data_IF_363662751958
#
_entry.id   IF_363662751958
#
_cell.length_a   1.000
_cell.length_b   1.000
_cell.length_c   1.000
_cell.angle_alpha   90.00
_cell.angle_beta   90.00
_cell.angle_gamma   90.00
#
_symmetry.space_group_name_H-M   'P 1'
#
loop_
_entity.id
_entity.type
_entity.pdbx_description
1 polymer ?
#
# COMPACT_ATOMS: atom_id res chain seq x y z
N UNK A 1 13.05 -30.53 0.46
CA UNK A 1 14.08 -29.63 0.98
C UNK A 1 14.38 -28.89 0.31
N UNK A 2 14.76 -27.29 -0.13
CA UNK A 2 14.61 -26.30 -0.81
C UNK A 2 16.29 -26.69 -0.82
N UNK A 3 16.82 -26.80 -1.68
CA UNK A 3 18.21 -26.63 -2.37
C UNK A 3 18.70 -25.05 -1.81
N UNK A 4 20.49 -25.56 -1.02
CA UNK A 4 20.71 -24.29 -0.44
C UNK A 4 21.33 -22.99 -1.34
N UNK A 5 21.15 -23.41 -3.11
CA UNK A 5 21.38 -22.24 -3.10
C UNK A 5 19.90 -21.04 -3.94
N UNK A 6 19.02 -21.72 -3.54
CA UNK A 6 17.36 -21.20 -3.67
C UNK A 6 16.93 -20.61 -2.28
N UNK A 7 17.46 -21.08 -0.85
CA UNK A 7 17.74 -20.20 0.13
C UNK A 7 18.38 -19.40 0.33
N UNK A 8 19.22 -19.33 -0.58
CA UNK A 8 20.69 -18.31 -0.44
C UNK A 8 20.02 -17.02 -1.45
N UNK A 9 19.52 -17.70 -2.77
CA UNK A 9 18.84 -16.32 -3.50
C UNK A 9 17.22 -15.18 -2.81
N UNK A 10 16.59 -16.67 -1.93
CA UNK A 10 15.26 -15.92 -1.70
C UNK A 10 15.60 -15.36 -0.32
N UNK A 11 16.34 -15.48 0.63
CA UNK A 11 17.39 -14.92 1.64
C UNK A 11 17.53 -13.03 0.81
N UNK A 12 18.05 -13.50 0.01
CA UNK A 12 18.77 -11.57 -0.40
C UNK A 12 17.83 -11.22 -1.07
N UNK A 13 17.26 -11.92 -1.55
CA UNK A 13 15.86 -10.64 -2.48
C UNK A 13 14.70 -10.57 -1.48
N UNK A 14 14.45 -11.11 -0.66
CA UNK A 14 13.93 -10.43 0.67
C UNK A 14 14.27 -9.33 1.59
N UNK A 15 15.47 -9.89 1.58
CA UNK A 15 16.69 -8.72 2.32
C UNK A 15 16.67 -7.26 1.45
N UNK A 16 16.51 -7.46 0.08
CA UNK A 16 16.56 -6.25 -0.44
C UNK A 16 15.32 -5.83 -0.78
N UNK A 17 13.89 -6.46 -0.82
CA UNK A 17 12.73 -6.27 -0.99
C UNK A 17 12.30 -5.23 0.46
N UNK A 18 12.55 -6.01 1.78
CA UNK A 18 12.06 -4.92 2.84
C UNK A 18 13.03 -4.04 3.03
N UNK A 19 14.35 -3.87 2.73
CA UNK A 19 14.91 -2.46 2.27
C UNK A 19 14.19 -1.48 1.57
N UNK A 20 13.68 -2.02 0.49
CA UNK A 20 12.89 -0.64 -0.47
C UNK A 20 11.81 -0.53 -0.16
N UNK A 21 11.36 -1.47 0.60
CA UNK A 21 9.88 -1.38 1.35
C UNK A 21 9.97 -0.25 2.53
N UNK A 22 11.18 -0.38 3.34
CA UNK A 22 11.32 0.69 4.43
C UNK A 22 11.74 1.99 3.33
N UNK A 23 12.12 2.13 3.09
CA UNK A 23 12.72 3.40 2.13
C UNK A 23 11.39 4.12 1.55
N UNK A 24 10.55 3.27 0.66
CA UNK A 24 9.15 4.07 0.64
C UNK A 24 8.15 3.90 1.55
N UNK A 25 8.42 3.44 2.18
CA UNK A 25 7.82 3.08 3.87
C UNK A 25 7.72 4.92 4.61
N UNK A 26 9.00 5.12 4.74
CA UNK A 26 9.60 6.00 5.38
C UNK A 26 8.95 7.64 4.15
N UNK A 27 9.43 7.69 3.12
CA UNK A 27 9.17 8.36 1.98
C UNK A 27 7.50 8.66 1.98
N UNK A 28 6.25 7.62 2.08
CA UNK A 28 4.91 7.73 2.19
C UNK A 28 4.54 8.24 3.74
N UNK A 29 5.83 8.09 4.68
CA UNK A 29 4.94 8.66 5.74
C UNK A 29 5.51 10.40 5.81
N UNK A 30 6.51 10.53 5.37
CA UNK A 30 7.45 11.95 4.99
C UNK A 30 5.75 13.07 4.21
N UNK A 31 5.40 12.43 2.98
CA UNK A 31 5.27 12.80 2.29
C UNK A 31 3.14 12.98 3.14
N UNK A 32 2.78 12.17 3.68
CA UNK A 32 1.95 12.00 4.41
C UNK A 32 1.89 13.35 5.46
N UNK A 33 2.74 13.19 6.33
CA UNK A 33 2.91 13.88 7.76
C UNK A 33 2.52 15.45 6.84
N UNK A 34 2.85 16.11 5.79
CA UNK A 34 2.84 17.13 5.18
C UNK A 34 1.41 17.78 4.98
N UNK A 35 0.86 16.26 4.03
CA UNK A 35 -0.89 16.98 3.71
C UNK A 35 -1.50 16.68 5.91
N UNK A 36 -1.11 15.84 6.05
CA UNK A 36 -2.17 15.80 6.88
C UNK A 36 -1.71 17.33 8.29
N UNK A 37 -0.68 17.65 8.33
CA UNK A 37 -0.06 19.16 9.18
C UNK A 37 -1.04 20.07 8.39
N UNK A 38 -1.13 20.29 6.99
CA UNK A 38 -1.66 21.26 6.28
C UNK A 38 -3.07 21.16 6.46
N UNK A 39 -3.72 19.85 6.74
CA UNK A 39 -5.30 19.87 6.63
C UNK A 39 -5.44 20.33 8.22
N UNK A 40 -4.52 20.21 8.95
CA UNK A 40 -5.30 20.46 10.41
C UNK A 40 -4.75 22.13 10.82
N UNK A 41 -4.08 22.63 10.26
CA UNK A 41 -3.95 23.69 10.76
C UNK A 41 -4.29 24.98 10.75
N UNK A 42 -6.02 24.96 10.52
CA UNK A 42 -6.67 25.84 10.04
C UNK A 42 -7.51 24.76 11.67
N UNK A 43 -7.48 24.09 11.93
CA UNK A 43 -8.50 23.33 13.24
C UNK A 43 -8.13 23.25 14.64
N UNK A 44 -8.75 23.35 15.15
CA UNK A 44 -8.73 23.17 17.23
C UNK A 44 -8.62 21.39 16.89
N UNK A 45 -7.72 21.24 16.74
CA UNK A 45 -6.83 19.80 17.03
C UNK A 45 -5.98 19.74 17.86
N UNK A 46 -5.75 18.36 18.52
CA UNK A 46 -4.44 18.02 18.65
C UNK A 46 -2.95 17.82 18.37
N UNK A 47 -2.39 18.28 18.90
CA UNK A 47 -1.00 18.48 17.84
C UNK A 47 -0.30 17.07 17.41
N UNK A 48 -0.94 15.91 18.04
CA UNK A 48 -0.25 14.95 17.81
C UNK A 48 -1.30 14.00 17.25
N UNK A 49 -2.43 14.29 16.22
CA UNK A 49 -3.42 14.34 15.57
C UNK A 49 -3.06 13.48 14.25
N UNK A 50 -2.51 14.66 13.18
CA UNK A 50 -1.43 14.75 12.27
C UNK A 50 -0.73 13.32 11.96
N UNK A 51 0.00 13.18 13.47
CA UNK A 51 1.46 11.83 13.31
C UNK A 51 0.22 10.62 13.92
N UNK A 52 -1.12 10.74 14.24
CA UNK A 52 -1.34 9.25 14.44
C UNK A 52 -1.73 8.92 13.36
N UNK A 53 -2.64 10.13 12.54
CA UNK A 53 -3.48 10.03 11.26
C UNK A 53 -2.76 9.40 10.07
N UNK A 54 -0.96 9.90 10.14
CA UNK A 54 -0.09 9.73 8.85
C UNK A 54 0.33 8.05 9.50
N UNK A 55 0.75 7.88 10.75
CA UNK A 55 0.83 6.42 10.82
C UNK A 55 -0.43 5.37 10.34
N UNK A 56 -2.06 5.84 10.89
CA UNK A 56 -2.59 4.84 9.99
C UNK A 56 -2.45 4.36 9.02
N UNK A 57 -2.72 5.72 7.69
CA UNK A 57 -2.71 5.95 6.17
C UNK A 57 -1.49 5.21 5.54
N UNK A 58 -0.45 4.72 5.92
CA UNK A 58 0.88 4.80 5.72
C UNK A 58 0.78 3.61 5.33
N UNK A 59 0.16 2.04 6.18
CA UNK A 59 0.01 0.76 5.63
C UNK A 59 -0.75 0.65 4.17
N UNK A 60 -1.84 1.19 4.17
CA UNK A 60 -2.65 1.54 2.95
C UNK A 60 -1.95 1.80 1.67
N UNK A 61 -1.27 3.07 1.89
CA UNK A 61 -0.77 3.58 1.06
C UNK A 61 1.06 2.99 0.32
N UNK A 62 1.42 2.04 1.25
CA UNK A 62 2.35 1.24 1.40
C UNK A 62 2.01 -0.13 0.27
N UNK A 63 0.96 -0.38 0.51
CA UNK A 63 -0.11 -1.19 -0.47
C UNK A 63 -0.32 -1.63 -1.96
N UNK A 64 -0.51 0.09 -1.75
CA UNK A 64 -1.10 0.49 -3.46
C UNK A 64 -0.09 0.72 -4.28
N UNK A 65 1.53 1.39 -3.83
CA UNK A 65 2.61 1.17 -4.47
C UNK A 65 3.39 -0.26 -4.47
N UNK A 66 2.82 -1.28 -3.58
CA UNK A 66 3.76 -2.79 -3.84
C UNK A 66 3.92 -3.83 -4.85
N UNK A 67 3.37 -3.24 -6.13
CA UNK A 67 3.93 -3.81 -7.32
C UNK A 67 4.68 -3.23 -7.79
N UNK A 68 5.10 -1.58 -7.42
CA UNK A 68 6.38 -1.21 -8.22
C UNK A 68 7.65 -1.17 -6.73
N UNK A 69 7.28 -1.97 -5.42
CA UNK A 69 8.50 -1.90 -4.59
C UNK A 69 9.04 -3.55 -5.11
N UNK A 70 7.71 -4.68 -5.67
CA UNK A 70 8.18 -5.83 -5.84
C UNK A 70 9.24 -5.21 -7.13
N UNK A 71 9.17 -5.01 -8.19
CA UNK A 71 9.91 -4.74 -9.27
C UNK A 71 11.04 -3.69 -9.39
N UNK A 72 11.17 -2.54 -8.35
CA UNK A 72 12.67 -2.29 -8.33
C UNK A 72 13.57 -2.72 -7.18
N UNK A 73 12.75 -3.79 -6.03
CA UNK A 73 13.98 -4.80 -5.65
C UNK A 73 14.36 -5.90 -6.48
N UNK A 74 13.43 -6.24 -7.29
CA UNK A 74 14.05 -7.02 -8.41
C UNK A 74 14.52 -6.93 -9.21
N UNK A 75 14.95 -5.33 -9.52
CA UNK A 75 16.00 -5.07 -10.27
C UNK A 75 17.29 -4.84 -9.31
N UNK A 76 17.05 -4.65 -8.61
CA UNK A 76 18.54 -4.27 -7.53
C UNK A 76 18.59 -5.37 -7.12
N UNK A 77 17.97 -6.59 -7.07
CA UNK A 77 18.54 -7.93 -6.22
C UNK A 77 19.49 -8.37 -7.81
N UNK A 78 18.80 -8.23 -9.22
CA UNK A 78 19.63 -8.67 -10.60
C UNK A 78 20.86 -8.15 -10.45
N UNK A 79 20.87 -6.65 -10.58
CA UNK A 79 21.82 -5.62 -10.00
C UNK A 79 22.92 -6.17 -9.45
N UNK A 80 22.66 -6.62 -8.35
CA UNK A 80 23.87 -6.69 -7.46
C UNK A 80 24.67 -8.21 -7.55
N UNK A 81 23.84 -9.56 -7.96
CA UNK A 81 24.01 -10.84 -8.41
C UNK A 81 25.05 -10.45 -9.90
N UNK A 82 25.05 -9.95 -10.96
CA UNK A 82 25.34 -9.14 -11.95
C UNK A 82 26.93 -8.69 -11.62
N UNK A 83 26.78 -7.76 -11.05
CA UNK A 83 27.95 -6.38 -10.47
C UNK A 83 29.15 -7.59 -9.77
N UNK A 84 28.76 -8.43 -8.86
CA UNK A 84 29.07 -9.90 -7.75
C UNK A 84 29.89 -10.83 -8.58
N UNK A 85 29.52 -11.07 -9.88
CA UNK A 85 29.58 -11.90 -10.98
C UNK A 85 29.18 -13.73 -10.46
N UNK A 86 28.40 -13.22 -9.72
CA UNK A 86 27.35 -14.53 -8.32
C UNK A 86 26.75 -15.28 -9.80
N UNK A 87 25.95 -14.74 -10.94
CA UNK A 87 25.52 -15.31 -11.79
C UNK A 87 26.60 -16.43 -12.67
N UNK A 88 27.48 -16.47 -12.30
CA UNK A 88 28.91 -16.89 -12.89
C UNK A 88 28.67 -18.45 -12.24
N UNK A 89 29.14 -18.04 -10.70
CA UNK A 89 28.82 -18.91 -9.99
C UNK A 89 27.85 -20.10 -10.01
N UNK A 90 26.47 -19.12 -9.88
CA UNK A 90 25.32 -20.26 -9.86
C UNK A 90 25.42 -21.00 -10.97
N UNK A 91 25.76 -20.55 -12.61
CA UNK A 91 26.22 -21.33 -13.90
C UNK A 91 26.79 -22.69 -13.83
N UNK A 92 28.40 -22.16 -13.04
CA UNK A 92 29.21 -23.11 -12.99
C UNK A 92 28.69 -24.35 -11.88
N UNK A 93 27.94 -23.66 -11.35
CA UNK A 93 26.92 -24.71 -10.75
C UNK A 93 25.97 -25.75 -10.79
N UNK A 94 25.41 -25.77 -12.11
CA UNK A 94 24.71 -25.76 -13.07
C UNK A 94 23.07 -25.36 -12.93
N UNK A 95 23.07 -24.49 -11.94
CA UNK A 95 21.81 -23.24 -12.68
C UNK A 95 21.57 -22.52 -13.72
N UNK A 96 20.83 -23.12 -14.26
CA UNK A 96 20.24 -21.55 -15.14
C UNK A 96 19.74 -20.69 -14.87
N UNK A 97 19.59 -20.00 -16.05
CA UNK A 97 18.73 -18.33 -15.52
C UNK A 97 17.49 -18.55 -15.73
N UNK A 98 16.63 -19.27 -16.07
CA UNK A 98 15.63 -19.57 -16.00
C UNK A 98 15.06 -20.48 -14.72
N UNK A 99 15.90 -20.74 -14.30
CA UNK A 99 15.92 -21.60 -12.76
C UNK A 99 15.73 -20.41 -11.62
N UNK A 100 16.70 -19.83 -11.97
CA UNK A 100 16.68 -18.74 -10.73
C UNK A 100 15.54 -17.38 -11.17
N UNK A 101 15.02 -17.48 -12.32
CA UNK A 101 13.78 -16.53 -12.35
C UNK A 101 13.00 -17.19 -11.79
N UNK A 102 12.35 -18.32 -12.40
CA UNK A 102 11.52 -18.84 -11.71
C UNK A 102 10.99 -19.19 -10.19
N UNK A 103 12.51 -19.17 -9.43
CA UNK A 103 12.41 -19.55 -8.09
C UNK A 103 11.62 -18.20 -7.66
N UNK A 104 12.31 -17.15 -8.07
CA UNK A 104 11.86 -15.40 -7.83
C UNK A 104 10.69 -15.53 -8.13
N UNK A 105 10.49 -16.11 -9.20
CA UNK A 105 8.99 -15.22 -9.24
C UNK A 105 7.60 -16.09 -8.84
N UNK A 106 7.92 -17.42 -8.72
CA UNK A 106 7.14 -18.06 -7.40
C UNK A 106 7.41 -17.63 -6.09
N UNK A 107 8.16 -17.59 -5.53
CA UNK A 107 8.51 -16.88 -4.75
C UNK A 107 7.33 -15.87 -4.00
N UNK A 108 7.74 -14.62 -5.47
CA UNK A 108 7.12 -13.38 -5.65
C UNK A 108 5.69 -13.28 -5.43
N UNK A 109 5.50 -14.25 -6.44
CA UNK A 109 3.26 -14.76 -6.39
C UNK A 109 3.30 -14.67 -4.69
N UNK A 110 3.99 -16.20 -4.75
CA UNK A 110 3.38 -16.49 -2.82
C UNK A 110 3.59 -15.44 -2.38
N UNK A 111 4.48 -14.30 -2.20
CA UNK A 111 4.24 -12.85 -1.28
C UNK A 111 3.17 -12.17 -1.57
N UNK A 112 2.85 -12.18 -2.65
CA UNK A 112 1.95 -11.61 -3.86
C UNK A 112 0.48 -12.02 -2.77
N UNK A 113 0.37 -13.38 -2.92
CA UNK A 113 -0.95 -14.04 -2.52
C UNK A 113 -1.38 -13.32 -0.79
N UNK A 114 -0.32 -14.00 0.08
CA UNK A 114 -0.21 -13.33 1.36
C UNK A 114 -0.51 -11.97 1.58
N UNK A 115 0.41 -10.80 0.44
CA UNK A 115 0.01 -9.36 1.56
C UNK A 115 -1.63 -9.12 1.09
N UNK A 116 -1.77 -9.85 -0.33
CA UNK A 116 -3.22 -9.73 -0.52
C UNK A 116 -4.31 -9.79 0.49
N UNK A 117 -4.25 -11.32 1.26
CA UNK A 117 -4.79 -11.95 2.22
C UNK A 117 -4.95 -11.37 3.61
N UNK A 118 -3.74 -10.86 3.86
CA UNK A 118 -3.69 -10.74 5.75
C UNK A 118 -2.80 -8.81 5.34
N UNK A 119 -1.91 -8.47 4.99
CA UNK A 119 -1.73 -6.91 4.88
C UNK A 119 -2.87 -6.16 4.43
N UNK A 120 -3.84 -6.52 3.30
CA UNK A 120 -4.60 -5.49 2.77
C UNK A 120 -5.90 -5.62 3.91
N UNK A 121 -5.76 -6.56 4.48
CA UNK A 121 -7.01 -6.63 5.44
C UNK A 121 -6.66 -6.00 7.04
N UNK A 122 -5.36 -5.78 7.16
CA UNK A 122 -5.10 -4.92 8.16
C UNK A 122 -4.93 -3.79 8.04
N UNK A 123 -4.59 -3.38 6.65
CA UNK A 123 -4.33 -1.81 5.99
C UNK A 123 -5.62 -1.22 5.91
N UNK A 124 -6.79 -1.98 5.28
CA UNK A 124 -7.92 -1.25 5.11
C UNK A 124 -8.86 -1.09 6.53
N UNK A 125 -8.79 -2.11 7.79
CA UNK A 125 -8.86 -1.64 8.82
C UNK A 125 -8.46 -0.26 9.51
N UNK A 126 -6.91 -0.17 9.20
CA UNK A 126 -6.66 0.87 10.01
C UNK A 126 -6.43 2.40 9.18
N UNK A 127 -6.94 1.95 7.62
CA UNK A 127 -7.74 3.23 6.84
C UNK A 127 -8.96 3.26 7.02
N UNK A 128 -9.99 2.65 7.35
CA UNK A 128 -11.25 2.68 8.31
C UNK A 128 -11.21 4.10 9.25
N UNK A 129 -10.25 3.44 10.38
CA UNK A 129 -10.20 4.19 11.50
C UNK A 129 -9.37 5.65 11.18
N UNK A 130 -8.54 5.94 10.10
CA UNK A 130 -8.16 6.96 9.54
C UNK A 130 -9.19 8.02 9.12
N UNK A 131 -9.84 7.23 8.33
CA UNK A 131 -11.14 7.88 7.78
C UNK A 131 -11.73 8.23 8.31
N UNK A 132 -12.41 7.48 9.74
CA UNK A 132 -13.75 7.78 10.69
C UNK A 132 -13.05 8.91 11.72
N UNK A 133 -11.59 9.31 11.73
CA UNK A 133 -10.94 10.13 12.44
C UNK A 133 -11.48 11.37 12.08
N UNK A 134 -10.72 11.34 10.91
CA UNK A 134 -10.78 12.65 9.90
C UNK A 134 -12.04 13.10 9.42
N UNK A 135 -13.06 12.71 9.65
CA UNK A 135 -14.13 12.99 9.13
C UNK A 135 -15.09 13.78 10.34
N UNK A 136 -14.68 13.42 11.54
CA UNK A 136 -14.77 14.22 12.96
C UNK A 136 -14.45 15.76 12.58
N UNK A 137 -13.39 16.10 11.76
CA UNK A 137 -12.85 17.06 11.88
C UNK A 137 -13.12 17.80 10.36
N UNK A 138 -13.43 17.38 9.72
CA UNK A 138 -13.95 17.67 8.30
C UNK A 138 -15.22 18.27 8.00
N UNK A 139 -15.49 19.38 7.81
CA UNK A 139 -16.83 20.06 7.28
C UNK A 139 -17.68 20.08 6.69
N UNK A 140 -16.57 18.75 5.42
CA UNK A 140 -16.88 19.24 4.35
C UNK A 140 -17.82 17.84 3.61
N UNK A 141 -17.84 16.77 4.81
CA UNK A 141 -18.52 15.43 4.77
C UNK A 141 -18.07 14.99 3.17
N UNK A 142 -16.84 15.24 2.55
CA UNK A 142 -16.08 14.54 1.58
C UNK A 142 -16.05 13.24 1.81
N UNK A 143 -15.62 13.07 2.97
CA UNK A 143 -14.56 11.73 2.89
C UNK A 143 -15.37 10.44 3.51
N UNK A 144 -17.13 11.26 3.29
CA UNK A 144 -18.36 10.04 3.41
C UNK A 144 -18.96 9.57 2.05
N UNK A 145 -18.26 10.47 0.84
CA UNK A 145 -18.59 9.75 -0.39
C UNK A 145 -17.33 8.76 -1.07
N UNK A 146 -17.60 7.68 -1.43
CA UNK A 146 -17.00 6.59 -2.03
C UNK A 146 -17.54 6.82 -3.61
N UNK A 147 -16.36 7.20 -4.31
CA UNK A 147 -16.62 7.61 -5.76
C UNK A 147 -16.13 5.89 -6.28
N UNK A 148 -16.66 5.17 -7.15
CA UNK A 148 -16.00 3.71 -7.93
C UNK A 148 -16.73 3.83 -9.34
N UNK A 149 -16.82 2.89 -10.20
CA UNK A 149 -16.71 2.50 -11.10
C UNK A 149 -18.54 2.53 -11.08
N UNK A 150 -19.20 2.19 -10.65
CA UNK A 150 -20.68 1.51 -9.79
C UNK A 150 -21.35 2.99 -9.82
N UNK A 151 -20.64 4.32 -9.55
CA UNK A 151 -21.35 5.26 -8.80
C UNK A 151 -20.89 6.13 -7.78
N UNK A 152 -21.38 6.80 -7.45
CA UNK A 152 -20.91 7.85 -6.25
C UNK A 152 -22.01 7.27 -5.09
N UNK A 153 -21.09 6.87 -4.13
CA UNK A 153 -21.89 6.20 -2.55
C UNK A 153 -21.92 7.28 -1.46
N UNK A 154 -23.06 7.95 -0.87
CA UNK A 154 -23.06 8.68 0.15
C UNK A 154 -23.92 8.20 1.21
N UNK A 155 -22.95 8.12 2.50
CA UNK A 155 -23.44 7.80 3.90
C UNK A 155 -23.99 9.00 4.25
N UNK A 156 -25.44 8.91 4.74
CA UNK A 156 -25.55 10.42 5.79
C UNK A 156 -26.39 10.04 6.78
N UNK A 157 -26.33 10.56 8.02
CA UNK A 157 -26.86 10.06 8.84
C UNK A 157 -27.48 11.37 9.72
N UNK A 158 -29.08 10.78 9.53
CA UNK A 158 -30.06 11.86 9.84
C UNK A 158 -30.86 10.93 11.02
N UNK A 159 -31.47 11.67 11.94
CA UNK A 159 -31.79 10.92 13.43
C UNK A 159 -31.44 9.66 13.61
N UNK A 160 -30.74 9.32 13.55
CA UNK A 160 -30.07 7.82 14.32
C UNK A 160 -30.45 6.96 13.15
N UNK A 161 -30.86 7.44 11.92
CA UNK A 161 -30.95 6.07 10.73
C UNK A 161 -29.74 6.60 9.49
N UNK A 162 -29.34 5.55 8.70
CA UNK A 162 -28.38 5.44 8.49
C UNK A 162 -28.83 5.59 7.09
N UNK A 163 -29.00 6.63 6.03
CA UNK A 163 -29.06 6.63 4.45
C UNK A 163 -27.91 6.85 3.88
N UNK A 164 -28.18 5.50 2.87
CA UNK A 164 -27.17 5.46 1.98
C UNK A 164 -27.86 5.73 0.52
N UNK A 165 -27.04 6.69 0.09
CA UNK A 165 -27.42 7.00 -1.39
C UNK A 165 -26.34 6.69 -2.23
N UNK A 166 -26.83 6.14 -3.27
CA UNK A 166 -26.45 5.83 -4.80
C UNK A 166 -26.74 6.34 -5.94
N UNK A 167 -25.69 7.02 -6.36
CA UNK A 167 -25.76 7.97 -7.57
C UNK A 167 -24.97 7.69 -8.77
N UNK A 168 -25.69 7.71 -9.77
CA UNK A 168 -24.60 7.53 -11.07
C UNK A 168 -23.47 9.22 -11.56
N UNK A 169 -24.64 9.52 -11.35
CA UNK A 169 -23.35 11.40 -11.44
C UNK A 169 -23.73 12.76 -10.62
N UNK A 170 -22.79 13.56 -10.65
CA UNK A 170 -23.56 15.13 -9.64
C UNK A 170 -23.49 16.02 -11.25
N UNK A 171 -24.43 16.05 -11.25
CA UNK A 171 -24.70 17.67 -12.19
C UNK A 171 -25.11 18.89 -11.17
N UNK A 172 -24.67 19.72 -11.53
CA UNK A 172 -24.46 21.17 -10.69
C UNK A 172 -24.91 20.98 -9.26
N UNK A 173 -24.27 20.49 -7.70
CA UNK A 173 -24.40 19.86 -7.03
C UNK A 173 -25.91 19.38 -6.60
N UNK A 174 -26.28 18.53 -7.59
CA UNK A 174 -27.58 17.59 -7.29
C UNK A 174 -27.01 16.38 -7.74
N UNK A 175 -27.51 15.28 -7.00
CA UNK A 175 -27.23 13.92 -7.46
C UNK A 175 -28.17 13.98 -8.81
N UNK A 176 -27.98 13.30 -9.30
CA UNK A 176 -28.71 12.65 -10.83
C UNK A 176 -28.67 10.87 -10.59
N UNK A 177 -30.03 10.41 -11.21
CA UNK A 177 -30.08 8.71 -11.08
C UNK A 177 -29.65 8.03 -9.68
N UNK A 178 -30.61 8.70 -8.92
CA UNK A 178 -30.30 8.31 -7.33
C UNK A 178 -31.44 7.01 -6.99
#
# INVERSE_FOLDING_TARGET
MLKIYTKYILKRFYLKFALICLAFLSLGIILNIFEEISFFSNQDANFFLPYILTFLNAPITLFEIFPFIFLISAQFYFYEIIKNDEIILFKNNGLSNLRIIKNLFLSAFLMGIIIVLFYYNLSSKLKFLYTDIKNNYSNDNKYLAVVNDSGIWLKDEYNSTVLITKSKNIKNNYLNDV
#
